data_IF_281309038679
#
_entry.id   IF_281309038679
#
_cell.length_a   1.000
_cell.length_b   1.000
_cell.length_c   1.000
_cell.angle_alpha   90.00
_cell.angle_beta   90.00
_cell.angle_gamma   90.00
#
_symmetry.space_group_name_H-M   'P 1'
#
loop_
_entity.id
_entity.type
_entity.pdbx_description
1 polymer ?
#
# COMPACT_ATOMS: atom_id res chain seq x y z
N UNK A 1 -13.33 -23.65 -3.14
CA UNK A 1 -12.37 -23.86 -4.80
C UNK A 1 -13.06 -23.69 -6.23
N UNK A 2 -12.69 -23.35 -7.22
CA UNK A 2 -13.24 -23.01 -8.57
C UNK A 2 -12.32 -24.16 -9.79
N UNK A 3 -13.23 -24.91 -10.00
CA UNK A 3 -12.46 -26.14 -10.80
C UNK A 3 -11.83 -25.40 -12.03
N UNK A 4 -10.58 -26.40 -12.01
CA UNK A 4 -9.86 -25.51 -13.35
C UNK A 4 -9.62 -23.88 -13.13
N UNK A 5 -9.81 -22.90 -12.25
CA UNK A 5 -9.18 -22.07 -11.95
C UNK A 5 -8.60 -21.43 -10.98
N UNK A 6 -8.96 -21.41 -9.65
CA UNK A 6 -8.14 -21.58 -8.49
C UNK A 6 -8.73 -21.53 -6.91
N UNK A 7 -8.41 -21.07 -6.13
CA UNK A 7 -8.89 -20.44 -4.59
C UNK A 7 -9.25 -19.46 -4.65
N UNK A 8 -10.47 -19.35 -4.41
CA UNK A 8 -11.34 -18.02 -4.39
C UNK A 8 -12.00 -17.60 -2.65
N UNK A 9 -11.29 -16.88 -2.35
CA UNK A 9 -11.94 -16.33 -0.62
C UNK A 9 -12.58 -15.53 -0.34
N UNK A 10 -13.50 -15.33 0.38
CA UNK A 10 -14.53 -13.89 0.65
C UNK A 10 -14.14 -13.75 1.90
N UNK A 11 -13.99 -12.61 1.86
CA UNK A 11 -12.80 -11.65 3.15
C UNK A 11 -14.29 -10.41 4.01
N UNK A 12 -14.26 -10.83 4.96
CA UNK A 12 -15.65 -9.51 5.89
C UNK A 12 -14.17 -9.10 6.36
N UNK A 13 -13.58 -7.64 6.38
CA UNK A 13 -12.84 -7.30 7.03
C UNK A 13 -13.38 -5.72 7.55
N UNK A 14 -12.92 -5.03 8.40
CA UNK A 14 -12.26 -4.05 9.23
C UNK A 14 -10.82 -3.01 8.87
N UNK A 15 -11.05 -1.88 7.83
CA UNK A 15 -9.81 -1.28 7.65
C UNK A 15 -9.60 -0.23 8.76
N UNK A 16 -8.40 0.33 9.41
CA UNK A 16 -8.11 1.30 9.95
C UNK A 16 -7.48 2.21 8.79
N UNK A 17 -7.69 3.27 9.44
CA UNK A 17 -6.69 4.43 8.57
C UNK A 17 -5.37 4.75 9.55
N UNK A 18 -4.24 4.27 8.86
CA UNK A 18 -3.00 4.86 9.04
C UNK A 18 -2.94 5.83 9.96
N UNK A 19 -3.34 7.16 9.41
CA UNK A 19 -3.11 8.31 9.97
C UNK A 19 -3.88 8.70 10.79
N UNK A 20 -5.15 8.23 11.23
CA UNK A 20 -6.46 8.45 11.91
C UNK A 20 -7.26 6.67 12.57
N UNK A 21 -6.11 6.06 13.89
CA UNK A 21 -6.62 5.13 13.94
C UNK A 21 -7.93 4.76 14.30
N UNK A 22 -8.86 5.98 15.10
CA UNK A 22 -10.14 5.86 15.33
C UNK A 22 -11.32 5.87 14.16
N UNK A 23 -10.83 6.04 13.07
CA UNK A 23 -11.59 5.87 12.04
C UNK A 23 -11.29 4.58 11.37
N UNK A 24 -12.69 3.35 11.46
CA UNK A 24 -12.52 2.43 10.63
C UNK A 24 -13.66 2.55 9.74
N UNK A 25 -13.64 1.71 8.81
CA UNK A 25 -14.59 1.43 7.68
C UNK A 25 -14.67 -0.39 7.52
N UNK A 26 -15.80 -0.86 7.09
CA UNK A 26 -15.85 -2.38 7.00
C UNK A 26 -16.35 -2.44 5.76
N UNK A 27 -15.10 -3.54 5.17
CA UNK A 27 -14.67 -3.98 3.72
C UNK A 27 -14.81 -5.56 3.25
N UNK A 28 -15.78 -5.18 2.58
CA UNK A 28 -15.80 -7.20 1.88
C UNK A 28 -15.16 -7.06 0.85
N UNK A 29 -14.61 -8.09 0.72
CA UNK A 29 -13.53 -8.51 -0.22
C UNK A 29 -13.58 -9.71 -0.86
N UNK A 30 -13.00 -10.47 -2.17
CA UNK A 30 -13.20 -11.24 -2.73
C UNK A 30 -11.58 -11.31 -3.40
N UNK A 31 -11.14 -12.22 -3.23
CA UNK A 31 -9.61 -12.55 -3.78
C UNK A 31 -9.62 -13.87 -4.35
N UNK A 32 -8.74 -14.37 -5.30
CA UNK A 32 -8.78 -15.73 -6.27
C UNK A 32 -7.34 -15.70 -6.61
N UNK A 33 -6.67 -16.87 -6.22
CA UNK A 33 -5.61 -17.16 -6.48
C UNK A 33 -5.46 -18.01 -7.43
N UNK A 34 -5.18 -18.01 -8.62
CA UNK A 34 -5.11 -18.93 -10.00
C UNK A 34 -4.20 -20.21 -9.58
N UNK A 35 -4.52 -21.14 -9.86
CA UNK A 35 -3.81 -22.82 -9.54
C UNK A 35 -2.71 -23.04 -10.52
N UNK A 36 -3.68 -22.71 -11.93
CA UNK A 36 -2.91 -22.67 -12.83
C UNK A 36 -2.23 -21.80 -13.96
N UNK A 37 -2.11 -20.77 -13.14
CA UNK A 37 -0.99 -19.59 -14.16
C UNK A 37 -0.60 -19.14 -12.55
N UNK A 38 0.66 -19.47 -11.81
CA UNK A 38 1.52 -18.83 -10.72
C UNK A 38 2.10 -17.73 -11.02
N UNK A 39 1.83 -16.97 -12.35
CA UNK A 39 2.68 -16.47 -12.81
C UNK A 39 1.55 -14.87 -12.77
N UNK A 40 0.69 -15.20 -12.63
CA UNK A 40 -1.13 -14.41 -12.72
C UNK A 40 -0.96 -13.66 -11.35
N UNK A 41 -1.39 -12.64 -10.94
CA UNK A 41 -1.80 -11.82 -9.60
C UNK A 41 -2.71 -12.34 -9.37
N UNK A 42 -3.11 -12.19 -8.36
CA UNK A 42 -4.54 -12.42 -7.85
C UNK A 42 -5.86 -11.78 -8.46
N UNK A 43 -6.85 -12.04 -8.58
CA UNK A 43 -7.85 -11.42 -9.32
C UNK A 43 -8.68 -10.43 -7.41
N UNK A 44 -8.60 -9.38 -7.43
CA UNK A 44 -9.27 -8.54 -6.47
C UNK A 44 -10.39 -7.91 -6.49
N UNK A 45 -11.85 -8.34 -5.97
CA UNK A 45 -12.84 -7.47 -5.91
C UNK A 45 -12.85 -6.98 -3.81
N UNK A 46 -13.75 -5.68 -4.21
CA UNK A 46 -13.78 -4.96 -2.50
C UNK A 46 -14.80 -4.22 -2.68
N UNK A 47 -15.68 -4.16 -2.02
CA UNK A 47 -16.63 -3.15 -1.76
C UNK A 47 -16.10 -2.30 -0.03
N UNK A 48 -16.74 -1.11 0.25
CA UNK A 48 -16.29 -0.40 1.60
C UNK A 48 -17.96 -0.58 1.52
N UNK A 49 -17.80 0.06 2.89
CA UNK A 49 -19.15 0.29 3.62
C UNK A 49 -18.65 1.45 4.46
N UNK A 50 -18.56 2.97 3.34
CA UNK A 50 -18.62 4.20 4.34
C UNK A 50 -17.82 4.95 3.72
N UNK A 51 -17.57 6.49 4.05
CA UNK A 51 -16.67 6.77 3.03
C UNK A 51 -15.50 7.05 3.91
N UNK A 52 -14.18 6.95 2.82
CA UNK A 52 -12.66 7.25 2.88
C UNK A 52 -12.31 9.16 3.63
N UNK A 53 -11.53 9.48 4.43
CA UNK A 53 -11.09 10.40 4.58
C UNK A 53 -10.42 11.39 3.09
N UNK A 54 -11.08 12.48 3.14
CA UNK A 54 -10.14 13.17 1.63
C UNK A 54 -8.89 13.91 2.30
N UNK A 55 -7.76 13.42 1.80
CA UNK A 55 -6.81 14.33 2.04
C UNK A 55 -6.08 14.77 1.41
N UNK A 56 -6.79 15.67 0.01
CA UNK A 56 -6.41 16.43 -0.82
C UNK A 56 -5.68 17.50 -0.21
N UNK A 57 -5.95 18.58 0.66
CA UNK A 57 -5.12 19.57 1.13
C UNK A 57 -3.67 18.95 1.71
N UNK A 58 -3.69 17.86 2.07
CA UNK A 58 -2.15 17.58 2.59
C UNK A 58 -1.72 16.63 1.61
N UNK A 59 -1.58 16.06 0.37
CA UNK A 59 -1.30 15.83 -0.70
C UNK A 59 -1.31 16.60 -1.22
N UNK A 60 -2.13 17.95 -1.90
CA UNK A 60 -1.92 19.00 -2.61
C UNK A 60 -0.50 20.19 -1.71
N UNK A 61 -0.30 20.11 -0.32
CA UNK A 61 1.04 20.55 0.16
C UNK A 61 2.10 19.76 0.30
N UNK A 62 2.06 18.54 0.00
CA UNK A 62 3.06 17.87 -0.15
C UNK A 62 3.67 17.96 -1.90
N UNK A 63 2.99 17.72 -2.78
CA UNK A 63 3.19 17.94 -3.99
C UNK A 63 3.86 19.32 -4.38
N UNK A 64 3.42 20.60 -3.80
CA UNK A 64 3.94 21.73 -4.16
C UNK A 64 5.10 21.28 -3.41
N UNK A 65 5.49 21.28 -2.18
CA UNK A 65 6.67 21.23 -1.44
C UNK A 65 7.57 20.27 -2.49
N UNK A 66 7.41 19.45 -3.14
CA UNK A 66 8.17 18.51 -3.55
C UNK A 66 8.53 19.42 -5.57
N UNK A 67 7.58 19.83 -5.73
CA UNK A 67 7.82 20.78 -6.74
C UNK A 67 8.73 21.98 -6.20
N UNK A 68 8.60 22.62 -5.35
CA UNK A 68 9.59 23.98 -4.95
C UNK A 68 11.18 23.63 -4.41
N UNK A 69 11.21 22.06 -4.72
CA UNK A 69 12.51 21.58 -4.03
C UNK A 69 13.53 22.29 -5.32
N UNK A 70 14.46 23.21 -4.73
CA UNK A 70 16.22 23.71 -5.48
C UNK A 70 16.73 22.51 -5.76
N UNK A 71 16.71 21.12 -5.06
CA UNK A 71 17.63 20.03 -5.66
C UNK A 71 17.07 18.65 -5.67
N UNK A 72 17.03 17.80 -6.26
CA UNK A 72 16.32 16.69 -6.37
C UNK A 72 16.39 16.09 -5.32
N UNK A 73 15.43 15.42 -4.26
CA UNK A 73 15.07 14.81 -3.49
C UNK A 73 15.84 13.22 -3.79
N UNK A 74 16.86 12.67 -2.86
CA UNK A 74 17.53 11.95 -2.70
C UNK A 74 17.17 11.44 -1.00
N UNK A 75 17.49 10.11 -0.77
CA UNK A 75 17.21 9.40 0.43
C UNK A 75 17.10 8.64 0.49
N UNK A 76 17.68 7.55 1.67
CA UNK A 76 17.96 6.52 2.06
C UNK A 76 17.72 5.90 3.63
N UNK A 77 17.19 4.18 3.86
CA UNK A 77 16.92 3.95 4.58
C UNK A 77 16.10 4.64 5.61
N UNK A 78 14.67 4.30 5.35
CA UNK A 78 13.51 4.56 5.66
C UNK A 78 12.61 4.04 5.93
N UNK A 79 12.15 3.66 7.62
CA UNK A 79 12.73 4.33 8.28
C UNK A 79 13.74 3.62 8.70
N UNK A 80 14.42 4.40 9.95
CA UNK A 80 15.98 3.72 10.25
C UNK A 80 16.20 2.67 10.58
N UNK A 81 17.16 2.20 11.00
CA UNK A 81 17.51 1.13 11.53
C UNK A 81 16.59 0.93 13.20
N UNK A 82 15.78 1.95 13.84
CA UNK A 82 15.40 2.09 15.00
C UNK A 82 13.77 2.15 14.83
N UNK A 83 13.96 2.56 13.47
CA UNK A 83 12.23 2.35 13.06
C UNK A 83 11.35 4.06 12.80
N UNK A 84 13.16 5.43 13.37
CA UNK A 84 12.33 6.44 12.76
C UNK A 84 12.30 6.98 11.51
N UNK A 85 11.38 7.54 11.43
CA UNK A 85 10.61 8.29 10.35
C UNK A 85 11.29 10.13 10.23
N UNK A 86 11.33 10.81 9.59
CA UNK A 86 11.77 11.78 9.77
C UNK A 86 10.52 12.50 9.70
N UNK A 87 9.78 13.74 9.95
CA UNK A 87 8.50 14.22 9.37
C UNK A 87 8.26 14.79 7.83
N UNK A 88 9.18 15.18 7.58
CA UNK A 88 9.74 15.80 6.08
C UNK A 88 9.78 14.27 5.12
N UNK A 89 9.63 13.48 5.99
CA UNK A 89 10.42 11.76 4.97
C UNK A 89 8.95 10.92 5.24
N UNK A 90 7.53 11.46 6.20
CA UNK A 90 6.41 10.33 6.22
C UNK A 90 5.68 10.72 5.01
N UNK A 91 5.40 11.88 4.41
CA UNK A 91 4.79 11.64 3.52
C UNK A 91 5.44 10.75 1.76
N UNK A 92 6.92 10.69 2.14
CA UNK A 92 7.48 9.67 0.71
C UNK A 92 7.41 8.26 1.42
N UNK A 93 7.50 8.13 2.56
CA UNK A 93 7.47 6.94 2.94
C UNK A 93 5.45 6.28 2.99
N UNK A 94 4.79 6.89 3.01
CA UNK A 94 3.62 6.68 2.54
C UNK A 94 3.40 6.40 1.31
N UNK A 95 4.00 6.90 0.83
CA UNK A 95 3.66 6.88 -1.27
C UNK A 95 4.32 6.04 -1.07
N UNK A 96 5.66 5.66 -0.80
CA UNK A 96 6.36 3.96 -1.29
C UNK A 96 5.13 3.15 -0.34
N UNK A 97 5.01 2.68 0.61
CA UNK A 97 3.89 1.98 1.29
C UNK A 97 2.73 1.67 0.36
N UNK A 98 2.21 3.09 -0.37
CA UNK A 98 0.66 2.43 -1.21
C UNK A 98 1.41 1.92 -2.41
N UNK A 99 2.64 2.53 -3.08
CA UNK A 99 3.28 1.70 -4.77
C UNK A 99 3.95 0.23 -4.52
N UNK A 100 4.21 0.02 -2.74
CA UNK A 100 4.33 -1.50 -2.78
C UNK A 100 3.43 -1.96 -2.50
N UNK A 101 1.72 -1.82 -2.33
CA UNK A 101 0.76 -2.18 -2.22
C UNK A 101 0.57 -3.49 -3.74
N UNK A 102 1.08 -2.22 -4.85
CA UNK A 102 0.78 -2.81 -5.88
C UNK A 102 1.89 -3.91 -6.12
N UNK A 103 2.96 -4.03 -6.12
CA UNK A 103 4.27 -4.83 -6.23
C UNK A 103 3.96 -6.14 -5.46
N UNK A 104 3.22 -5.67 -3.68
CA UNK A 104 3.23 -7.27 -3.25
C UNK A 104 1.64 -7.84 -3.52
N UNK A 105 0.61 -7.24 -4.06
CA UNK A 105 -0.67 -7.69 -4.47
C UNK A 105 -0.19 -8.49 -6.22
N UNK A 106 0.91 -8.46 -7.13
CA UNK A 106 1.16 -8.96 -8.28
C UNK A 106 2.23 -9.68 -7.94
N UNK A 107 2.73 -10.04 -6.45
CA UNK A 107 3.65 -11.43 -6.52
C UNK A 107 3.16 -12.39 -4.98
N UNK A 108 1.88 -11.80 -5.07
CA UNK A 108 1.11 -12.64 -4.07
C UNK A 108 0.83 -13.99 -4.73
N UNK A 109 1.07 -14.88 -3.72
CA UNK A 109 0.15 -16.43 -3.63
C UNK A 109 0.16 -16.48 -2.60
N UNK A 110 -0.85 -18.09 -2.23
CA UNK A 110 -1.33 -18.59 -1.24
C UNK A 110 -0.44 -18.79 -0.05
N UNK A 111 1.27 -18.84 -0.58
CA UNK A 111 2.16 -19.75 0.38
C UNK A 111 3.04 -18.22 0.83
N UNK A 112 2.40 -16.86 0.41
CA UNK A 112 3.61 -15.72 0.47
C UNK A 112 2.91 -15.00 2.15
N UNK A 113 3.55 -14.07 2.63
CA UNK A 113 2.90 -12.91 3.41
C UNK A 113 3.69 -11.87 3.45
N UNK A 114 4.03 -10.93 2.13
CA UNK A 114 4.91 -9.76 1.63
C UNK A 114 4.57 -9.04 2.73
N UNK A 115 5.43 -7.99 3.35
CA UNK A 115 5.44 -6.71 4.27
C UNK A 115 6.24 -5.72 3.68
N UNK A 116 6.01 -4.53 3.41
CA UNK A 116 7.32 -3.72 2.81
C UNK A 116 8.07 -2.86 4.37
N UNK A 117 9.03 -3.66 4.04
CA UNK A 117 9.79 -2.77 5.66
C UNK A 117 10.72 -1.90 5.27
N UNK A 118 11.14 -1.43 4.29
CA UNK A 118 11.62 -0.11 4.27
C UNK A 118 12.46 0.22 2.72
N UNK A 119 12.23 1.53 2.42
CA UNK A 119 13.06 1.94 1.60
C UNK A 119 14.55 2.21 1.70
N UNK A 120 15.05 1.31 0.88
CA UNK A 120 16.63 1.47 1.08
C UNK A 120 16.87 2.75 0.12
N UNK A 121 16.32 3.18 -1.07
CA UNK A 121 17.09 4.17 -1.69
C UNK A 121 15.65 4.78 -2.41
N UNK A 122 15.93 6.23 -2.79
CA UNK A 122 15.15 6.69 -3.10
C UNK A 122 15.28 7.85 -3.67
N UNK A 123 15.11 8.43 -5.12
CA UNK A 123 15.69 9.48 -5.91
C UNK A 123 14.45 10.16 -6.66
N UNK A 124 14.25 11.19 -6.58
CA UNK A 124 13.17 12.21 -7.16
C UNK A 124 13.82 11.96 -8.96
N UNK A 125 13.27 12.08 -10.13
CA UNK A 125 13.38 11.58 -11.27
C UNK A 125 12.99 13.04 -12.22
#
# INVERSE_FOLDING_TARGET
>A
DIAGVGHKYQLELVLEDILDPDRTVNCTAEVLYHLGNKAAAPDVQFTLEGELKNSEEAENRFYTRIQSLEKELVAENIPDSHGNVSPEMEPVWLLARVASGYVIWQNSTEATKFQFAQIKHVKQV
#
